data_IF_823054256775
#
_entry.id   IF_823054256775
#
_cell.length_a   1.000
_cell.length_b   1.000
_cell.length_c   1.000
_cell.angle_alpha   90.00
_cell.angle_beta   90.00
_cell.angle_gamma   90.00
#
_symmetry.space_group_name_H-M   'P 1'
#
loop_
_entity.id
_entity.type
_entity.pdbx_description
1 polymer ?
#
# COMPACT_ATOMS: atom_id res chain seq x y z
N UNK A 1 5.37 14.66 8.35
CA UNK A 1 6.18 13.41 7.16
C UNK A 1 6.22 14.30 5.76
N UNK A 2 7.37 14.19 5.68
CA UNK A 2 7.51 14.78 3.75
C UNK A 2 6.30 14.50 2.81
N UNK A 3 6.70 15.68 2.06
CA UNK A 3 5.23 16.09 1.53
C UNK A 3 5.88 16.44 0.04
N UNK A 4 6.59 15.88 -1.31
CA UNK A 4 6.97 16.17 -1.82
C UNK A 4 5.98 16.82 -3.73
N UNK A 5 5.23 17.19 -2.89
CA UNK A 5 3.76 17.10 -4.07
C UNK A 5 3.11 16.40 -4.61
N UNK A 6 2.18 16.31 -5.64
CA UNK A 6 1.65 15.85 -6.63
C UNK A 6 2.00 15.49 -7.90
N UNK A 7 1.89 14.07 -8.12
CA UNK A 7 2.50 13.62 -9.63
C UNK A 7 3.65 12.04 -9.21
N UNK A 8 4.18 11.75 -10.39
CA UNK A 8 5.47 10.85 -10.50
C UNK A 8 6.60 11.11 -10.78
N UNK A 9 6.38 13.01 -11.31
CA UNK A 9 7.69 13.27 -11.93
C UNK A 9 8.07 14.39 -10.95
N UNK A 10 7.85 14.61 -9.28
CA UNK A 10 7.93 15.49 -8.48
C UNK A 10 9.56 15.18 -7.93
N UNK A 11 9.95 16.10 -7.93
CA UNK A 11 11.58 16.32 -7.35
C UNK A 11 12.58 15.65 -6.05
N UNK A 12 13.40 15.36 -6.04
CA UNK A 12 13.47 14.28 -4.49
C UNK A 12 13.84 15.64 -3.76
N UNK A 13 14.38 16.93 -4.20
CA UNK A 13 14.87 18.12 -3.23
C UNK A 13 14.10 19.09 -3.23
N UNK A 14 13.76 19.45 -2.02
CA UNK A 14 12.72 20.67 -2.25
C UNK A 14 11.27 19.84 -1.66
N UNK A 15 11.45 18.79 -0.38
CA UNK A 15 10.32 18.73 0.01
C UNK A 15 9.73 18.99 1.08
N UNK A 16 8.38 19.90 1.07
CA UNK A 16 8.10 20.39 3.02
C UNK A 16 7.83 19.57 3.59
N UNK A 17 8.06 20.50 5.31
CA UNK A 17 7.38 19.26 6.38
C UNK A 17 5.89 19.23 6.72
N UNK A 18 5.17 18.47 6.40
CA UNK A 18 3.83 18.73 7.06
C UNK A 18 2.95 17.66 8.55
N UNK A 19 3.30 18.37 9.06
CA UNK A 19 2.32 18.12 10.75
C UNK A 19 1.08 18.23 10.68
N UNK A 20 0.33 17.17 11.03
CA UNK A 20 -1.24 16.71 11.22
C UNK A 20 -1.47 16.25 11.86
N UNK A 21 -2.79 16.13 12.97
CA UNK A 21 -3.12 14.97 13.41
C UNK A 21 -4.06 13.98 12.88
N UNK A 22 -4.28 12.85 12.74
CA UNK A 22 -5.14 12.18 11.79
C UNK A 22 -5.93 11.22 12.79
N UNK A 23 -7.53 11.08 12.63
CA UNK A 23 -8.33 9.95 12.98
C UNK A 23 -8.69 9.11 11.95
N UNK A 24 -8.21 8.27 11.56
CA UNK A 24 -9.12 7.01 11.20
C UNK A 24 -9.62 5.58 11.61
N UNK A 25 -11.30 5.79 11.13
CA UNK A 25 -12.08 4.38 11.49
C UNK A 25 -12.32 3.96 10.58
N UNK A 26 -11.61 2.55 10.45
CA UNK A 26 -12.02 2.00 8.60
C UNK A 26 -12.57 0.57 9.40
N UNK A 27 -13.67 -0.04 8.84
CA UNK A 27 -14.56 -0.96 9.60
C UNK A 27 -15.22 -1.59 7.96
N UNK A 28 -14.96 -3.33 7.83
CA UNK A 28 -15.50 -3.88 6.80
C UNK A 28 -16.22 -5.57 7.86
N UNK A 29 -17.33 -5.31 7.38
CA UNK A 29 -18.65 -6.53 7.72
C UNK A 29 -18.17 -7.42 6.37
N UNK A 30 -18.15 -8.83 6.65
CA UNK A 30 -18.17 -10.17 5.49
C UNK A 30 -18.73 -10.81 5.73
N UNK A 31 -19.68 -11.63 4.59
CA UNK A 31 -20.36 -12.73 4.77
C UNK A 31 -20.04 -13.41 3.81
N UNK A 32 -19.61 -15.03 3.95
CA UNK A 32 -19.10 -15.59 3.38
C UNK A 32 -20.49 -15.82 2.57
N UNK A 33 -20.48 -16.58 0.86
CA UNK A 33 -21.39 -16.09 -0.06
C UNK A 33 -21.07 -17.98 0.12
N UNK A 34 -20.08 -18.18 -0.98
CA UNK A 34 -20.01 -19.56 -1.59
C UNK A 34 -18.56 -19.83 -1.45
N UNK A 35 -18.21 -20.71 -0.85
CA UNK A 35 -15.97 -21.30 -0.66
C UNK A 35 -15.88 -20.16 -0.29
N UNK A 36 -15.02 -19.82 -0.99
CA UNK A 36 -13.70 -18.92 -0.36
C UNK A 36 -14.41 -16.89 -1.35
N UNK A 37 -15.29 -17.37 -1.21
CA UNK A 37 -15.85 -15.75 -1.41
C UNK A 37 -16.55 -15.35 -0.47
N UNK A 38 -16.36 -14.01 -0.08
CA UNK A 38 -16.66 -12.99 0.70
C UNK A 38 -17.31 -11.92 0.15
N UNK A 39 -18.76 -11.18 0.71
CA UNK A 39 -19.10 -9.75 0.49
C UNK A 39 -19.58 -9.29 1.70
N UNK A 40 -19.36 -7.44 1.59
CA UNK A 40 -19.72 -7.25 2.53
C UNK A 40 -19.85 -5.50 2.37
N UNK A 41 -20.22 -5.21 3.39
CA UNK A 41 -20.31 -3.62 3.78
C UNK A 41 -18.64 -3.13 4.16
N UNK A 42 -18.63 -1.68 3.81
CA UNK A 42 -17.63 -0.70 4.04
C UNK A 42 -17.99 0.65 4.70
N UNK A 43 -17.32 1.22 5.78
CA UNK A 43 -17.49 1.79 6.48
C UNK A 43 -15.93 2.47 6.65
N UNK A 44 -15.51 3.81 6.16
CA UNK A 44 -14.44 4.55 6.02
C UNK A 44 -14.88 6.18 6.84
N UNK A 45 -14.10 6.29 7.97
CA UNK A 45 -13.91 7.88 8.65
C UNK A 45 -12.89 8.42 9.02
N UNK A 46 -12.37 9.18 8.20
CA UNK A 46 -10.97 10.34 8.25
C UNK A 46 -11.45 11.58 8.50
N UNK A 47 -10.38 12.16 9.31
CA UNK A 47 -10.56 13.63 10.19
C UNK A 47 -9.42 13.89 10.14
N UNK A 48 -8.56 14.32 9.49
CA UNK A 48 -7.47 15.45 9.64
C UNK A 48 -7.52 16.75 10.03
N UNK A 49 -7.01 16.86 10.97
CA UNK A 49 -6.55 18.60 11.90
C UNK A 49 -5.41 18.84 11.82
N UNK A 50 -5.91 20.06 12.50
CA UNK A 50 -4.07 20.82 12.92
C UNK A 50 -2.93 20.27 11.62
N UNK A 51 -3.28 20.96 10.68
CA UNK A 51 -2.87 20.44 9.67
C UNK A 51 -1.48 21.86 9.33
N UNK A 52 -0.30 21.95 9.66
CA UNK A 52 0.33 23.12 9.19
C UNK A 52 2.10 22.27 7.68
N UNK A 53 1.58 23.13 6.91
CA UNK A 53 2.96 22.71 6.15
C UNK A 53 4.21 24.28 6.57
N UNK A 54 5.17 23.61 6.46
CA UNK A 54 6.49 24.30 6.63
C UNK A 54 6.67 24.61 5.47
N UNK A 55 6.41 25.75 4.76
CA UNK A 55 7.32 25.88 3.04
C UNK A 55 8.27 27.10 3.55
N UNK A 56 8.63 27.60 2.44
CA UNK A 56 9.54 27.99 2.27
C UNK A 56 9.18 29.48 1.72
N UNK A 57 8.15 29.66 0.50
CA UNK A 57 7.21 30.39 0.07
C UNK A 57 5.83 30.83 0.42
N UNK A 58 4.85 30.86 1.40
CA UNK A 58 4.15 30.27 1.39
C UNK A 58 2.92 31.29 0.52
N UNK A 59 3.53 32.30 -0.18
CA UNK A 59 2.86 33.08 -0.59
C UNK A 59 1.95 33.11 -1.97
N UNK A 60 3.06 32.26 -3.08
CA UNK A 60 2.55 31.58 -4.08
C UNK A 60 2.65 30.15 -4.07
N UNK A 61 2.60 29.44 -2.85
CA UNK A 61 2.34 28.10 -2.61
C UNK A 61 1.17 27.39 -3.54
N UNK A 62 1.34 26.73 -4.19
CA UNK A 62 0.10 25.96 -4.45
C UNK A 62 -0.30 24.42 -3.62
N UNK A 63 -1.20 24.84 -2.40
CA UNK A 63 -1.43 24.07 -1.09
C UNK A 63 -2.70 23.26 -1.82
N UNK A 64 -2.42 22.06 -1.60
CA UNK A 64 -3.01 20.67 -2.22
C UNK A 64 -4.37 20.75 -1.74
N UNK A 65 -5.46 20.13 -2.33
CA UNK A 65 -6.98 20.08 -1.48
C UNK A 65 -6.86 19.64 0.02
N UNK A 66 -7.34 19.89 0.81
CA UNK A 66 -7.56 19.35 2.20
C UNK A 66 -6.45 19.78 3.04
N UNK A 67 -5.44 20.88 2.56
CA UNK A 67 -4.52 21.38 3.54
C UNK A 67 -4.84 22.08 4.88
N UNK A 68 -5.95 22.23 4.91
CA UNK A 68 -6.58 22.80 5.95
C UNK A 68 -6.72 22.07 7.02
N UNK A 69 -7.23 20.91 6.56
CA UNK A 69 -7.88 19.72 7.46
C UNK A 69 -9.09 19.20 6.16
N UNK A 70 -9.41 17.77 6.95
CA UNK A 70 -10.79 17.47 6.04
C UNK A 70 -11.25 16.42 6.75
N UNK A 71 -12.44 16.51 7.14
CA UNK A 71 -13.46 15.21 7.62
C UNK A 71 -14.14 14.52 6.47
N UNK A 72 -14.01 12.91 6.64
CA UNK A 72 -14.70 12.77 4.81
C UNK A 72 -15.12 11.58 5.60
N UNK A 73 -16.43 10.98 5.86
CA UNK A 73 -17.31 10.03 5.70
C UNK A 73 -17.44 8.85 4.37
N UNK A 74 -17.27 7.36 4.05
CA UNK A 74 -17.37 6.53 3.07
C UNK A 74 -18.18 6.04 3.58
N UNK A 75 -19.03 5.02 2.72
CA UNK A 75 -19.72 4.00 2.40
C UNK A 75 -19.57 3.21 1.46
N UNK A 76 -19.52 1.65 1.86
CA UNK A 76 -19.02 1.17 0.17
C UNK A 76 -19.33 -0.57 0.60
N UNK A 77 -19.03 -1.13 -0.34
CA UNK A 77 -18.73 -2.84 -0.20
C UNK A 77 -17.59 -2.65 -0.60
N UNK A 78 -17.11 -4.47 -0.46
CA UNK A 78 -16.28 -5.32 -0.62
C UNK A 78 -16.99 -6.50 -1.29
N UNK A 79 -16.07 -7.24 -2.47
CA UNK A 79 -16.09 -8.60 -2.63
C UNK A 79 -14.51 -9.10 -2.23
N UNK A 80 -14.23 -10.42 -1.53
CA UNK A 80 -13.08 -10.54 -1.24
C UNK A 80 -13.24 -12.11 -1.76
N UNK A 81 -11.91 -12.81 -2.33
CA UNK A 81 -11.62 -13.77 -2.73
C UNK A 81 -10.46 -14.39 -1.98
N UNK A 82 -10.74 -15.73 -1.11
CA UNK A 82 -9.50 -15.92 0.27
C UNK A 82 -9.38 -17.24 0.46
N UNK A 83 -8.88 -17.95 -0.59
CA UNK A 83 -8.43 -19.82 0.11
C UNK A 83 -7.18 -19.73 0.90
N UNK A 84 -6.34 -18.50 1.15
CA UNK A 84 -4.78 -18.72 2.04
C UNK A 84 -5.29 -19.49 3.01
N UNK A 85 -4.29 -19.97 3.53
CA UNK A 85 -4.25 -20.75 5.31
C UNK A 85 -3.74 -20.32 6.29
N UNK A 86 -2.38 -19.41 5.51
CA UNK A 86 -1.90 -18.93 6.78
C UNK A 86 -1.36 -17.61 6.20
N UNK A 87 -2.35 -16.38 6.78
CA UNK A 87 -2.05 -15.05 6.58
C UNK A 87 -0.64 -14.29 7.12
N UNK A 88 -0.38 -14.96 7.97
CA UNK A 88 1.23 -14.54 8.66
C UNK A 88 2.12 -15.01 7.63
N UNK A 89 2.18 -16.12 6.88
CA UNK A 89 3.10 -16.57 6.05
C UNK A 89 2.91 -17.44 5.41
N UNK A 90 2.15 -16.90 3.97
CA UNK A 90 1.29 -17.69 2.88
C UNK A 90 2.33 -18.25 2.09
N UNK A 91 1.94 -19.88 2.07
CA UNK A 91 2.74 -21.13 1.16
C UNK A 91 2.04 -20.85 -0.38
N UNK A 92 0.96 -20.83 -0.17
CA UNK A 92 0.32 -21.01 -1.42
C UNK A 92 -1.34 -20.87 -1.04
N UNK A 93 -1.53 -19.90 -1.61
CA UNK A 93 -2.99 -19.82 -2.36
C UNK A 93 -3.31 -18.71 -2.99
N UNK A 94 -4.54 -17.99 -3.17
CA UNK A 94 -4.92 -16.60 -3.96
C UNK A 94 -5.90 -15.85 -2.94
N UNK A 95 -5.32 -14.53 -3.05
CA UNK A 95 -6.44 -13.46 -2.35
C UNK A 95 -6.61 -12.49 -3.29
N UNK A 96 -7.97 -12.40 -3.67
CA UNK A 96 -8.33 -11.33 -4.48
C UNK A 96 -9.39 -10.46 -3.42
N UNK A 97 -9.23 -9.13 -3.87
CA UNK A 97 -10.27 -7.50 -3.32
C UNK A 97 -10.32 -6.75 -4.37
N UNK A 98 -11.83 -6.81 -4.31
CA UNK A 98 -12.44 -5.21 -5.02
C UNK A 98 -13.40 -4.86 -3.57
N UNK A 99 -12.65 -3.56 -4.02
CA UNK A 99 -13.32 -2.88 -2.64
C UNK A 99 -14.12 -1.28 -3.01
N UNK A 100 -14.78 -0.93 -3.02
CA UNK A 100 -15.58 0.49 -3.33
C UNK A 100 -15.74 1.04 -1.86
N UNK A 101 -15.64 2.72 -2.16
CA UNK A 101 -16.01 3.22 -1.30
C UNK A 101 -16.60 4.86 -2.00
N UNK A 102 -17.83 5.33 -1.52
CA UNK A 102 -18.08 6.50 -1.50
C UNK A 102 -18.38 7.72 -0.72
N UNK A 103 -17.35 8.64 -0.89
CA UNK A 103 -17.05 10.00 0.28
C UNK A 103 -17.93 11.21 -0.04
N UNK A 104 -19.04 11.75 0.33
CA UNK A 104 -20.32 12.49 -0.15
C UNK A 104 -20.45 13.56 0.97
N UNK A 105 -20.48 14.62 0.39
CA UNK A 105 -20.89 15.91 1.41
C UNK A 105 -22.10 15.51 1.52
N UNK A 106 -23.10 15.06 1.12
CA UNK A 106 -24.49 14.31 1.76
C UNK A 106 -24.41 13.59 3.03
N UNK A 107 -22.74 12.90 3.15
CA UNK A 107 -22.84 12.22 4.29
C UNK A 107 -22.21 13.21 5.66
N UNK A 108 -21.51 14.39 5.39
CA UNK A 108 -21.44 15.11 6.07
C UNK A 108 -19.41 15.14 5.83
N UNK A 109 -19.30 14.85 4.72
CA UNK A 109 -17.97 14.88 4.24
C UNK A 109 -17.43 16.12 3.70
N UNK A 110 -16.33 16.64 4.10
CA UNK A 110 -15.49 18.25 3.49
C UNK A 110 -15.66 17.70 1.82
N UNK A 111 -14.86 16.62 1.46
CA UNK A 111 -14.97 16.72 0.22
C UNK A 111 -15.23 15.10 -0.49
N UNK A 112 -15.98 15.34 -2.04
CA UNK A 112 -16.66 14.43 -2.78
C UNK A 112 -15.79 13.57 -3.46
N UNK A 113 -15.72 12.22 -3.28
CA UNK A 113 -14.80 11.71 -4.36
C UNK A 113 -15.25 10.52 -4.14
N UNK A 114 -15.28 8.93 -5.22
CA UNK A 114 -15.35 7.87 -5.29
C UNK A 114 -13.76 7.07 -5.23
N UNK A 115 -13.53 6.35 -3.80
CA UNK A 115 -12.43 5.71 -4.02
C UNK A 115 -12.99 3.71 -4.56
N UNK A 116 -12.18 3.49 -5.80
CA UNK A 116 -12.13 1.73 -5.66
C UNK A 116 -10.28 1.27 -5.64
N UNK A 117 -10.95 0.54 -4.82
CA UNK A 117 -9.33 -0.28 -4.89
C UNK A 117 -9.57 -2.00 -5.38
N UNK A 118 -8.70 -2.35 -5.84
CA UNK A 118 -7.94 -3.66 -5.96
C UNK A 118 -7.29 -4.41 -5.48
N UNK A 119 -6.37 -5.73 -4.59
CA UNK A 119 -5.80 -6.44 -4.55
C UNK A 119 -5.64 -7.12 -4.67
N UNK A 120 -4.57 -7.88 -5.55
CA UNK A 120 -4.49 -9.37 -5.81
C UNK A 120 -3.20 -10.12 -5.37
N UNK A 121 -3.28 -11.01 -4.81
CA UNK A 121 -1.76 -11.76 -4.45
C UNK A 121 -2.19 -13.22 -4.50
N UNK A 122 -1.10 -13.68 -5.48
CA UNK A 122 -0.70 -15.46 -5.79
C UNK A 122 0.25 -15.35 -4.93
N UNK A 123 0.23 -16.72 -4.22
CA UNK A 123 1.30 -17.17 -3.47
C UNK A 123 1.71 -19.27 -4.29
N UNK A 124 2.77 -19.44 -4.67
CA UNK A 124 2.64 -20.93 -5.12
C UNK A 124 4.09 -21.17 -4.54
N UNK A 125 4.19 -22.16 -4.99
CA UNK A 125 5.63 -23.33 -4.23
C UNK A 125 6.74 -22.52 -5.25
N UNK A 126 8.25 -22.56 -4.65
CA UNK A 126 8.73 -22.51 -5.52
C UNK A 126 9.71 -23.64 -5.94
N UNK A 127 11.01 -23.60 -6.15
CA UNK A 127 11.94 -24.33 -6.38
C UNK A 127 11.99 -26.02 -5.69
N UNK A 128 11.98 -25.35 -4.58
CA UNK A 128 11.87 -26.31 -3.45
C UNK A 128 10.32 -26.39 -2.84
N UNK A 129 10.28 -27.23 -1.89
CA UNK A 129 8.77 -27.73 -1.68
C UNK A 129 8.33 -26.67 -0.18
N UNK A 130 9.71 -26.17 0.08
CA UNK A 130 9.42 -24.61 1.34
C UNK A 130 9.43 -23.42 0.58
N UNK A 131 10.34 -23.29 -0.44
CA UNK A 131 10.47 -21.93 -1.36
C UNK A 131 8.96 -21.35 -1.48
N UNK A 132 8.73 -19.99 -1.53
CA UNK A 132 7.75 -19.51 -1.94
C UNK A 132 7.89 -18.48 -3.41
N UNK A 133 7.22 -18.70 -4.25
CA UNK A 133 7.01 -17.46 -5.15
C UNK A 133 6.05 -16.84 -4.94
N UNK A 134 5.66 -15.52 -4.21
CA UNK A 134 4.87 -14.35 -4.48
C UNK A 134 4.61 -13.68 -4.94
N UNK A 135 3.57 -13.27 -5.35
CA UNK A 135 3.01 -12.26 -6.86
C UNK A 135 2.04 -11.57 -6.10
N UNK A 136 2.41 -10.26 -6.21
CA UNK A 136 0.99 -9.32 -5.94
C UNK A 136 1.29 -8.18 -6.65
N UNK A 137 -0.51 -7.62 -7.00
CA UNK A 137 -0.85 -6.09 -8.15
C UNK A 137 -1.95 -5.65 -7.22
N UNK A 138 -1.74 -4.49 -7.35
CA UNK A 138 -2.60 -3.56 -6.32
C UNK A 138 -3.02 -2.24 -6.87
N UNK A 139 -4.09 -1.84 -7.33
CA UNK A 139 -4.40 -0.42 -7.93
C UNK A 139 -5.36 0.06 -6.55
N UNK A 140 -5.54 1.55 -6.66
CA UNK A 140 -6.06 2.33 -6.08
C UNK A 140 -6.61 3.29 -6.92
N UNK A 141 -7.84 3.66 -7.43
CA UNK A 141 -8.45 4.49 -8.41
C UNK A 141 -9.47 5.71 -7.59
N UNK A 142 -9.28 7.05 -8.17
CA UNK A 142 -9.68 7.93 -6.77
C UNK A 142 -10.63 8.98 -7.99
N UNK A 143 -11.72 8.91 -8.26
CA UNK A 143 -12.39 10.18 -9.00
C UNK A 143 -13.12 11.00 -7.95
N UNK A 144 -12.65 12.57 -7.96
CA UNK A 144 -13.68 13.59 -7.51
C UNK A 144 -12.63 14.71 -6.79
N UNK A 145 -13.25 15.15 -5.87
CA UNK A 145 -12.40 16.23 -4.95
C UNK A 145 -11.54 15.24 -3.97
N UNK A 146 -10.65 15.18 -4.56
CA UNK A 146 -9.60 13.97 -3.09
C UNK A 146 -8.53 14.46 -2.74
N UNK A 147 -8.91 15.02 -0.69
CA UNK A 147 -7.63 15.65 -0.42
C UNK A 147 -6.13 14.49 -0.06
N UNK A 148 -5.46 15.79 0.09
CA UNK A 148 -4.15 15.07 -0.31
C UNK A 148 -3.63 13.69 1.10
N UNK A 149 -4.14 13.85 1.80
CA UNK A 149 -4.00 12.69 2.70
C UNK A 149 -4.69 11.62 2.65
N UNK A 150 -5.73 11.40 1.41
CA UNK A 150 -6.73 10.31 1.24
C UNK A 150 -5.69 9.67 -0.51
N UNK A 151 -5.15 10.88 -1.14
CA UNK A 151 -4.50 9.87 -2.64
C UNK A 151 -3.89 8.85 -2.09
N UNK A 152 -3.63 7.97 -3.16
CA UNK A 152 -2.57 6.96 -3.68
C UNK A 152 -1.07 7.41 -3.31
N UNK A 153 -0.70 6.13 -2.62
CA UNK A 153 0.98 6.60 -2.15
C UNK A 153 2.13 5.84 -2.49
N UNK A 154 2.95 6.00 -3.09
CA UNK A 154 4.18 5.04 -3.50
C UNK A 154 5.18 4.97 -2.29
N UNK A 155 5.53 3.72 -2.23
CA UNK A 155 6.61 3.55 -0.48
C UNK A 155 5.64 2.33 -0.12
N UNK A 156 7.32 2.63 1.46
CA UNK A 156 6.47 1.81 2.28
C UNK A 156 7.31 0.48 2.73
N UNK A 157 6.94 -0.55 3.70
CA UNK A 157 7.72 -1.40 4.33
C UNK A 157 6.94 -2.67 3.50
N UNK A 158 5.84 -2.77 2.79
CA UNK A 158 5.41 -3.47 2.49
C UNK A 158 5.55 -3.65 0.56
N UNK A 159 5.39 -2.72 0.15
CA UNK A 159 5.02 -2.14 -1.36
C UNK A 159 6.44 -1.28 -1.76
N UNK A 160 6.88 -1.14 -2.51
CA UNK A 160 8.07 -0.24 -3.09
C UNK A 160 8.88 -0.07 -1.81
N UNK A 161 9.74 -0.61 -1.27
CA UNK A 161 10.37 -0.60 -0.40
C UNK A 161 11.91 -0.10 -0.79
N UNK A 162 12.55 0.52 -0.04
CA UNK A 162 13.06 2.11 -0.25
C UNK A 162 12.99 3.38 -0.76
N UNK A 163 11.72 3.06 -0.90
CA UNK A 163 11.21 4.52 -1.24
C UNK A 163 10.54 5.06 -0.01
N UNK A 164 10.43 6.08 0.37
CA UNK A 164 9.67 6.66 1.44
C UNK A 164 8.21 7.14 1.45
N UNK A 165 7.70 6.57 2.52
CA UNK A 165 6.18 6.70 2.44
C UNK A 165 5.54 7.90 1.89
N UNK A 166 4.73 7.70 0.80
CA UNK A 166 4.38 8.79 -0.24
C UNK A 166 5.35 9.99 -0.84
N UNK A 167 6.37 9.34 -1.04
CA UNK A 167 7.70 9.48 -2.01
C UNK A 167 6.99 10.31 -3.42
N UNK A 168 6.15 9.36 -3.97
CA UNK A 168 5.12 9.77 -5.20
C UNK A 168 3.39 9.92 -4.73
N UNK A 169 2.70 10.66 -5.20
CA UNK A 169 1.08 10.53 -4.86
C UNK A 169 0.65 11.23 -6.05
N UNK A 170 -0.98 10.50 -6.14
CA UNK A 170 -1.75 11.36 -6.75
C UNK A 170 -2.92 10.40 -6.63
N UNK A 171 -3.91 10.80 -7.53
CA UNK A 171 -5.61 10.23 -7.41
C UNK A 171 -5.41 8.99 -7.84
N UNK A 172 -4.73 8.16 -8.58
CA UNK A 172 -4.64 6.72 -8.94
C UNK A 172 -3.13 6.47 -8.66
N UNK A 173 -3.43 4.96 -8.49
CA UNK A 173 -2.21 4.31 -8.00
C UNK A 173 -1.89 2.76 -8.81
N UNK A 174 -1.45 2.29 -9.66
CA UNK A 174 -0.83 0.94 -9.59
C UNK A 174 0.32 0.32 -9.41
N UNK A 175 0.36 -0.92 -8.92
CA UNK A 175 1.54 -1.44 -8.42
C UNK A 175 1.72 -2.83 -8.55
N UNK A 176 3.08 -3.46 -8.59
CA UNK A 176 3.08 -4.91 -8.51
C UNK A 176 4.46 -5.58 -7.87
N UNK A 177 4.14 -6.01 -7.42
CA UNK A 177 5.38 -7.42 -7.27
C UNK A 177 5.76 -8.72 -6.90
N UNK A 178 7.29 -8.86 -7.26
CA UNK A 178 7.21 -10.36 -7.36
C UNK A 178 8.44 -10.80 -5.73
N UNK A 179 8.33 -11.45 -5.16
CA UNK A 179 8.97 -11.78 -4.38
C UNK A 179 9.07 -13.79 -4.26
N UNK A 180 10.58 -13.57 -4.38
CA UNK A 180 10.97 -15.06 -4.12
C UNK A 180 11.63 -15.15 -2.69
N UNK A 181 10.81 -16.78 -1.51
CA UNK A 181 11.58 -17.11 -0.37
C UNK A 181 11.80 -18.12 -0.63
N UNK A 182 13.00 -17.96 0.17
CA UNK A 182 13.77 -19.37 0.70
C UNK A 182 13.46 -19.35 2.38
N UNK A 183 12.24 -20.27 2.35
CA UNK A 183 11.66 -20.79 4.14
C UNK A 183 11.73 -21.98 4.42
N UNK A 184 12.20 -22.08 5.40
CA UNK A 184 13.81 -21.80 5.73
C UNK A 184 14.70 -22.57 4.47
N UNK A 185 15.84 -22.43 4.64
CA UNK A 185 17.24 -22.80 4.14
C UNK A 185 17.23 -24.76 4.39
N UNK A 186 17.49 -25.11 3.05
CA UNK A 186 17.75 -26.54 3.19
C UNK A 186 18.71 -26.95 4.62
N UNK A 187 19.85 -25.58 4.24
CA UNK A 187 20.96 -26.48 5.67
C UNK A 187 20.59 -25.95 7.18
N UNK A 188 19.55 -25.06 6.99
CA UNK A 188 18.95 -24.40 8.39
C UNK A 188 17.40 -24.91 9.19
N UNK A 189 17.41 -24.81 10.01
CA UNK A 189 15.67 -25.19 10.42
C UNK A 189 14.74 -23.54 10.90
N UNK A 190 15.69 -22.77 10.84
CA UNK A 190 15.47 -21.41 11.20
C UNK A 190 15.70 -20.34 10.22
N UNK A 191 16.90 -20.33 9.32
CA UNK A 191 17.26 -18.98 8.69
C UNK A 191 16.81 -19.40 7.09
N UNK A 192 16.33 -18.43 6.79
CA UNK A 192 15.65 -18.11 4.96
C UNK A 192 16.24 -16.71 4.75
N UNK A 193 15.86 -16.35 3.54
CA UNK A 193 15.94 -15.12 2.74
C UNK A 193 14.87 -14.81 1.51
N UNK A 194 14.91 -13.53 1.67
CA UNK A 194 14.23 -13.18 0.73
C UNK A 194 14.75 -12.30 -0.73
N UNK A 195 14.14 -12.65 -1.91
CA UNK A 195 14.60 -11.09 -2.78
C UNK A 195 13.16 -10.86 -3.98
N UNK A 196 13.24 -9.69 -4.04
CA UNK A 196 12.44 -8.62 -4.59
C UNK A 196 12.33 -7.61 -5.44
N UNK A 197 11.67 -7.48 -6.45
CA UNK A 197 11.05 -6.91 -7.37
C UNK A 197 9.71 -5.98 -7.35
N UNK A 198 9.60 -4.60 -7.56
CA UNK A 198 8.28 -4.10 -7.72
C UNK A 198 8.44 -2.77 -8.34
N UNK A 199 7.39 -2.68 -9.42
CA UNK A 199 7.27 -1.52 -10.31
C UNK A 199 5.97 -0.50 -9.91
N UNK A 200 5.79 0.44 -9.70
CA UNK A 200 5.00 1.45 -9.25
C UNK A 200 4.61 2.93 -10.12
N UNK A 201 3.31 2.87 -10.71
CA UNK A 201 3.11 4.22 -10.84
C UNK A 201 1.82 5.03 -10.62
N UNK A 202 1.96 6.73 -10.28
CA UNK A 202 0.75 7.46 -10.01
C UNK A 202 0.43 8.21 -11.05
N UNK A 203 -0.82 8.71 -11.17
CA UNK A 203 -1.02 9.40 -12.06
C UNK A 203 -2.66 10.60 -11.48
N UNK A 204 -3.01 11.57 -12.34
CA UNK A 204 -3.97 12.31 -12.00
C UNK A 204 -5.69 11.27 -12.31
N UNK A 205 -5.67 10.63 -13.65
CA UNK A 205 -6.53 9.91 -14.21
C UNK A 205 -5.75 8.44 -14.31
N UNK A 206 -7.60 7.75 -14.41
CA UNK A 206 -7.12 6.11 -14.74
C UNK A 206 -6.63 5.90 -16.09
N UNK A 207 -6.92 6.76 -17.14
CA UNK A 207 -6.35 6.92 -18.06
C UNK A 207 -4.91 7.21 -18.55
N UNK A 208 -4.65 8.22 -17.83
CA UNK A 208 -3.17 8.59 -17.92
C UNK A 208 -2.14 7.62 -16.78
N UNK A 209 -2.30 6.84 -15.97
CA UNK A 209 -1.75 5.81 -15.07
C UNK A 209 -0.41 4.97 -16.21
N UNK A 210 -1.19 4.16 -16.86
CA UNK A 210 -0.28 3.34 -17.89
C UNK A 210 0.59 4.19 -19.01
N UNK A 211 0.21 5.54 -19.25
CA UNK A 211 1.26 6.62 -20.16
C UNK A 211 2.24 7.07 -19.42
N UNK A 212 2.12 7.04 -17.85
CA UNK A 212 2.89 8.03 -16.83
C UNK A 212 4.43 6.97 -16.64
N UNK A 213 5.50 7.83 -16.08
CA UNK A 213 6.80 7.03 -16.11
C UNK A 213 6.38 5.55 -14.85
N UNK A 214 6.88 4.96 -14.58
CA UNK A 214 6.93 3.82 -13.75
C UNK A 214 8.33 4.13 -13.20
N UNK A 215 7.84 3.73 -11.55
CA UNK A 215 8.87 3.67 -10.55
C UNK A 215 9.40 2.07 -10.65
N UNK A 216 10.97 2.00 -10.08
CA UNK A 216 11.19 0.43 -9.91
C UNK A 216 11.85 0.74 -8.37
N UNK A 217 11.58 -0.27 -7.46
CA UNK A 217 12.56 -0.65 -6.52
C UNK A 217 12.72 -2.41 -6.44
N UNK A 218 13.91 -3.12 -5.95
CA UNK A 218 13.99 -4.00 -5.52
C UNK A 218 14.99 -4.20 -4.15
N UNK A 219 15.44 -5.64 -3.95
CA UNK A 219 15.72 -5.84 -2.65
C UNK A 219 16.11 -7.12 -2.31
N UNK A 220 16.85 -7.46 -1.03
CA UNK A 220 16.66 -8.68 -0.60
C UNK A 220 16.74 -8.68 0.91
N UNK A 221 15.82 -9.84 1.91
CA UNK A 221 15.90 -9.72 2.72
C UNK A 221 16.24 -11.27 3.63
N UNK A 222 16.62 -11.02 4.86
CA UNK A 222 17.31 -12.43 5.70
C UNK A 222 15.40 -12.27 6.51
N UNK A 223 15.23 -13.57 6.60
CA UNK A 223 14.10 -14.25 7.81
C UNK A 223 14.85 -15.35 8.62
N UNK A 224 14.20 -15.19 9.68
CA UNK A 224 14.33 -15.78 11.03
C UNK A 224 13.31 -16.25 11.60
N UNK A 225 12.91 -18.06 11.63
CA UNK A 225 11.42 -18.57 12.27
C UNK A 225 11.68 -18.29 13.37
N UNK A 226 10.75 -17.93 14.19
CA UNK A 226 10.64 -17.28 15.40
C UNK A 226 9.93 -18.35 15.93
N UNK A 227 8.57 -18.85 15.66
CA UNK A 227 7.76 -19.63 15.78
C UNK A 227 7.21 -20.85 15.09
N UNK A 228 8.00 -21.96 15.08
CA UNK A 228 8.27 -23.47 14.57
C UNK A 228 6.63 -23.51 14.10
N UNK A 229 5.93 -23.51 15.13
CA UNK A 229 4.56 -24.08 15.37
C UNK A 229 3.26 -23.38 14.07
N UNK A 230 3.82 -22.36 14.26
CA UNK A 230 2.75 -21.21 13.34
C UNK A 230 3.56 -21.01 12.13
N UNK A 231 4.69 -20.90 12.08
CA UNK A 231 5.26 -20.82 10.71
C UNK A 231 5.77 -18.97 10.30
N UNK A 232 5.95 -18.31 11.56
CA UNK A 232 6.09 -17.10 11.60
C UNK A 232 7.58 -17.02 11.87
N UNK A 233 7.91 -15.98 10.66
CA UNK A 233 9.56 -15.33 10.28
C UNK A 233 9.05 -13.52 11.42
N UNK A 234 10.16 -13.31 11.37
CA UNK A 234 11.11 -12.28 11.51
C UNK A 234 11.40 -11.77 10.15
N UNK A 235 11.37 -10.99 9.71
CA UNK A 235 12.14 -10.26 8.49
C UNK A 235 13.04 -9.41 8.71
N UNK A 236 14.00 -8.93 8.57
CA UNK A 236 14.53 -7.68 7.93
C UNK A 236 14.90 -7.76 6.31
N UNK A 237 14.01 -6.59 5.88
CA UNK A 237 14.33 -5.98 4.49
C UNK A 237 15.49 -4.75 4.11
N UNK A 238 16.09 -5.26 3.12
CA UNK A 238 16.68 -4.32 2.55
C UNK A 238 16.20 -3.89 1.02
N UNK A 239 15.94 -2.36 1.26
CA UNK A 239 15.35 -1.97 -0.23
C UNK A 239 15.93 -0.93 -1.32
N UNK A 240 16.07 -1.24 -2.57
CA UNK A 240 16.92 -0.23 -3.17
C UNK A 240 16.19 0.21 -4.50
N UNK A 241 16.30 1.79 -4.56
CA UNK A 241 15.64 2.28 -5.56
C UNK A 241 16.63 3.59 -6.06
N UNK A 242 16.81 4.03 -7.24
CA UNK A 242 17.64 5.23 -8.10
C UNK A 242 17.40 6.39 -6.79
N UNK A 243 16.48 6.60 -6.16
CA UNK A 243 16.69 7.47 -5.07
C UNK A 243 17.65 7.39 -3.56
N UNK A 244 17.77 6.09 -3.20
CA UNK A 244 17.97 5.44 -2.51
C UNK A 244 17.74 4.41 -1.64
N UNK A 245 17.82 4.15 -0.40
CA UNK A 245 17.65 2.99 0.08
C UNK A 245 16.96 2.85 1.37
N UNK A 246 16.66 1.81 1.43
CA UNK A 246 15.61 1.42 2.77
C UNK A 246 15.97 0.06 4.29
N UNK A 247 15.47 0.38 5.02
CA UNK A 247 15.61 -0.93 5.71
C UNK A 247 14.46 -0.92 6.62
N UNK A 248 13.81 -2.30 6.96
CA UNK A 248 12.86 -2.80 7.25
C UNK A 248 13.14 -4.15 8.01
N UNK A 249 12.26 -4.06 9.52
CA UNK A 249 11.89 -4.90 10.20
C UNK A 249 11.00 -5.02 10.65
N UNK A 250 10.24 -6.58 10.46
CA UNK A 250 8.77 -7.19 10.93
C UNK A 250 8.56 -8.13 11.54
N UNK A 251 7.57 -8.55 11.83
CA UNK A 251 7.28 -9.97 12.07
C UNK A 251 5.91 -9.84 11.39
N UNK A 252 6.39 -11.06 10.24
CA UNK A 252 5.39 -11.72 9.33
C UNK A 252 6.11 -11.36 7.93
N UNK A 253 5.58 -12.11 6.79
CA UNK A 253 6.13 -11.47 5.26
C UNK A 253 5.45 -10.11 5.08
N UNK A 254 5.68 -9.46 3.81
CA UNK A 254 4.89 -8.12 3.44
C UNK A 254 3.59 -8.21 3.20
N UNK A 255 3.54 -9.12 2.55
CA UNK A 255 1.97 -9.46 1.93
C UNK A 255 1.47 -10.74 1.34
#
# INVERSE_FOLDING_TARGET
MKYYGIGINTPEEGYDLVSNTNIQLRERVLRKIRGNFFIGAEFDFQKMYNVEFSVSNPVDYDYPTGYKGSSNIGFGMGLVFDNRKNVMNVRKGLFAELAFLNYSKSFGSTNSFVSTQFDFRYFRTGFTPKDVLALQGSALFNNGDVPFNQMAMIGGESMMRGYYLGRFRDKNLFTSQAEYRFLPFGFSKRLGAAAFISTATVAPSAKSLFSSSFKMAGGVGARYLIFKSKDIFVRFDLGFTPEGNGYYFYIGEAF
#
